data_IF_423088435992
#
_entry.id   IF_423088435992
#
_cell.length_a   1.000
_cell.length_b   1.000
_cell.length_c   1.000
_cell.angle_alpha   90.00
_cell.angle_beta   90.00
_cell.angle_gamma   90.00
#
_symmetry.space_group_name_H-M   'P 1'
#
loop_
_entity.id
_entity.type
_entity.pdbx_description
1 polymer ?
#
# COMPACT_ATOMS: atom_id res chain seq x y z
N UNK A 1 23.60 -27.40 42.45
CA UNK A 1 22.64 -25.92 42.64
C UNK A 1 24.51 -25.01 42.71
N UNK A 2 23.80 -23.93 41.50
CA UNK A 2 24.96 -22.87 41.37
C UNK A 2 25.10 -21.51 42.81
N UNK A 3 25.96 -21.55 43.26
CA UNK A 3 25.81 -20.49 44.34
C UNK A 3 25.68 -18.93 43.74
N UNK A 4 24.71 -18.46 43.41
CA UNK A 4 24.66 -16.86 43.17
C UNK A 4 24.38 -16.17 43.87
N UNK A 5 25.23 -16.18 45.11
CA UNK A 5 25.04 -14.65 45.82
C UNK A 5 25.93 -14.08 45.29
N UNK A 6 26.48 -13.42 44.82
CA UNK A 6 27.56 -12.41 44.22
C UNK A 6 26.52 -11.60 43.43
N UNK A 7 26.11 -10.32 44.03
CA UNK A 7 25.01 -9.21 43.44
C UNK A 7 25.35 -8.25 42.40
N UNK A 8 27.11 -7.93 41.99
CA UNK A 8 27.36 -7.59 41.01
C UNK A 8 26.95 -8.62 39.63
N UNK A 9 27.53 -10.30 39.77
CA UNK A 9 27.72 -11.27 38.82
C UNK A 9 26.02 -11.27 38.63
N UNK A 10 25.27 -11.11 39.96
CA UNK A 10 23.80 -11.32 39.37
C UNK A 10 22.77 -10.10 38.85
N UNK A 11 23.23 -9.26 38.73
CA UNK A 11 22.94 -7.77 38.41
C UNK A 11 23.90 -7.77 36.28
N UNK A 12 24.86 -8.39 36.25
CA UNK A 12 25.56 -8.40 35.14
C UNK A 12 25.40 -9.49 34.38
N UNK A 13 24.14 -10.46 34.94
CA UNK A 13 23.29 -11.68 34.32
C UNK A 13 22.58 -11.25 33.80
N UNK A 14 21.57 -10.85 34.78
CA UNK A 14 20.56 -10.29 34.34
C UNK A 14 20.10 -9.05 32.85
N UNK A 15 21.12 -8.39 32.95
CA UNK A 15 21.60 -7.58 31.99
C UNK A 15 21.69 -7.85 30.87
N UNK A 16 22.63 -8.88 30.28
CA UNK A 16 23.23 -9.48 29.65
C UNK A 16 22.20 -10.64 29.33
N UNK A 17 21.47 -11.28 29.81
CA UNK A 17 20.12 -11.81 29.53
C UNK A 17 19.10 -11.17 28.37
N UNK A 18 18.76 -10.10 29.37
CA UNK A 18 17.67 -9.23 28.47
C UNK A 18 17.98 -8.75 27.13
N UNK A 19 19.73 -8.43 27.18
CA UNK A 19 20.12 -7.52 26.12
C UNK A 19 20.17 -8.98 24.85
N UNK A 20 20.66 -10.14 25.09
CA UNK A 20 20.97 -11.18 24.42
C UNK A 20 19.41 -11.77 24.00
N UNK A 21 18.39 -11.77 24.65
CA UNK A 21 17.07 -11.96 24.14
C UNK A 21 16.09 -11.28 23.60
N UNK A 22 16.22 -9.97 23.53
CA UNK A 22 15.87 -8.58 23.08
C UNK A 22 16.05 -8.32 21.82
N UNK A 23 15.54 -9.59 20.50
CA UNK A 23 15.00 -9.28 19.36
C UNK A 23 15.16 -7.85 18.73
N UNK A 24 14.52 -6.67 19.75
CA UNK A 24 14.06 -5.45 19.26
C UNK A 24 15.52 -4.58 19.32
N UNK A 25 16.20 -4.78 20.80
CA UNK A 25 17.76 -3.95 20.13
C UNK A 25 17.10 -2.86 21.22
N UNK A 26 15.91 -2.79 21.85
CA UNK A 26 15.30 -1.82 22.89
C UNK A 26 16.32 -1.90 23.75
N UNK A 27 15.68 -3.21 24.76
CA UNK A 27 16.67 -3.26 25.95
C UNK A 27 18.37 -2.88 26.36
N UNK A 28 18.71 -2.83 24.79
CA UNK A 28 20.27 -2.44 24.74
C UNK A 28 20.26 -1.17 24.75
N UNK A 29 19.45 -0.31 23.99
CA UNK A 29 19.08 1.07 24.15
C UNK A 29 18.84 1.69 25.40
N UNK A 30 18.01 0.85 25.97
CA UNK A 30 17.75 1.42 27.53
C UNK A 30 18.93 1.17 27.89
N UNK A 31 19.26 0.23 28.33
CA UNK A 31 20.65 -0.13 29.31
C UNK A 31 22.04 0.49 29.09
N UNK A 32 21.69 0.75 27.99
CA UNK A 32 23.52 1.46 27.55
C UNK A 32 23.67 2.77 28.35
N UNK A 33 22.47 3.46 28.63
CA UNK A 33 22.35 4.83 29.60
C UNK A 33 23.19 4.92 30.46
N UNK A 34 23.10 3.40 31.50
CA UNK A 34 23.61 3.22 32.84
C UNK A 34 24.73 2.87 32.97
N UNK A 35 25.83 3.19 32.04
CA UNK A 35 27.49 2.94 32.02
C UNK A 35 28.13 3.22 33.38
N UNK A 36 27.42 4.83 34.06
CA UNK A 36 28.33 5.25 35.08
C UNK A 36 27.42 4.74 36.34
N UNK A 37 26.41 4.25 36.33
CA UNK A 37 25.79 3.55 37.35
C UNK A 37 26.44 1.83 37.66
N UNK A 38 27.35 1.63 36.83
CA UNK A 38 27.75 0.26 36.65
C UNK A 38 29.54 0.67 37.62
N UNK A 39 29.79 1.87 37.11
CA UNK A 39 31.36 1.94 37.63
C UNK A 39 30.64 2.52 39.13
N UNK A 40 29.96 2.91 39.57
CA UNK A 40 29.31 2.61 40.58
C UNK A 40 29.45 1.75 41.68
N UNK A 41 28.63 0.63 41.14
CA UNK A 41 28.29 -0.62 41.26
C UNK A 41 29.48 -1.58 41.57
N UNK A 42 30.71 -1.20 40.33
CA UNK A 42 32.04 -2.09 40.68
C UNK A 42 32.61 -1.64 41.85
N UNK A 43 32.75 -0.11 42.22
CA UNK A 43 33.56 0.24 43.63
C UNK A 43 32.67 -0.10 44.95
N UNK A 44 31.31 -0.06 44.77
CA UNK A 44 30.71 -0.40 45.88
C UNK A 44 30.31 -1.85 46.63
N UNK A 45 30.61 -3.03 45.49
CA UNK A 45 30.27 -4.27 45.61
C UNK A 45 31.64 -5.26 45.30
N UNK A 46 32.21 -6.10 46.30
CA UNK A 46 33.43 -6.96 46.36
C UNK A 46 33.46 -7.52 44.88
N UNK A 47 34.27 -6.78 44.03
CA UNK A 47 34.66 -7.52 42.78
C UNK A 47 35.91 -8.98 43.19
N UNK A 48 36.01 -10.05 41.94
CA UNK A 48 36.62 -11.17 41.98
C UNK A 48 37.97 -10.54 41.92
N UNK A 49 39.08 -10.93 42.66
CA UNK A 49 40.60 -10.39 42.86
C UNK A 49 41.31 -10.26 41.56
N UNK A 50 41.27 -10.70 40.83
CA UNK A 50 41.50 -10.92 39.69
C UNK A 50 41.18 -10.43 38.20
N UNK A 51 40.81 -9.38 38.18
CA UNK A 51 40.60 -8.16 37.36
C UNK A 51 41.44 -7.06 37.00
N UNK A 52 42.61 -7.73 37.14
CA UNK A 52 43.86 -6.71 37.14
C UNK A 52 43.82 -5.70 35.22
N UNK A 53 43.05 -4.56 35.89
CA UNK A 53 43.68 -3.47 34.62
C UNK A 53 43.70 -3.60 33.23
N UNK A 54 42.67 -3.35 32.50
CA UNK A 54 42.62 -2.69 31.02
C UNK A 54 42.09 -1.51 31.09
N UNK A 55 43.25 -0.48 32.10
CA UNK A 55 42.52 0.97 31.98
C UNK A 55 42.56 1.09 30.43
N UNK A 56 42.15 1.46 29.44
CA UNK A 56 41.99 2.08 28.27
C UNK A 56 40.87 2.86 28.70
N UNK A 57 41.15 3.99 29.24
CA UNK A 57 40.78 5.61 29.56
C UNK A 57 40.10 6.10 27.87
N UNK A 58 39.02 5.59 27.10
CA UNK A 58 38.94 6.70 26.38
C UNK A 58 37.71 7.88 27.16
N UNK A 59 37.65 9.45 26.68
CA UNK A 59 36.98 10.27 27.35
C UNK A 59 35.47 10.15 26.44
N UNK A 60 35.26 9.66 27.06
CA UNK A 60 33.05 9.69 26.65
C UNK A 60 32.93 10.71 28.05
N UNK A 61 32.99 11.77 27.05
CA UNK A 61 32.21 12.93 27.99
C UNK A 61 30.91 12.69 27.62
N UNK A 62 30.37 12.69 29.23
CA UNK A 62 28.95 12.15 29.67
C UNK A 62 27.95 13.94 29.30
N UNK A 63 27.83 13.95 27.65
CA UNK A 63 27.06 15.11 27.11
C UNK A 63 25.95 14.26 27.30
N UNK A 64 24.72 14.63 28.05
CA UNK A 64 22.90 14.39 28.03
C UNK A 64 22.97 14.28 26.30
N UNK A 65 22.66 13.24 26.07
CA UNK A 65 22.10 13.00 24.99
C UNK A 65 20.56 12.87 24.90
N UNK A 66 20.42 14.18 24.22
CA UNK A 66 18.56 14.73 24.18
C UNK A 66 19.04 13.60 23.07
N UNK A 67 17.86 12.99 23.28
CA UNK A 67 17.43 12.10 22.00
C UNK A 67 16.76 11.79 20.47
N UNK A 68 17.61 12.36 19.78
CA UNK A 68 18.02 12.80 18.58
C UNK A 68 17.85 10.93 18.14
N UNK A 69 16.29 10.81 18.15
CA UNK A 69 15.92 9.46 17.43
C UNK A 69 16.28 9.41 16.17
N UNK A 70 17.34 9.32 15.76
CA UNK A 70 17.72 9.35 14.03
C UNK A 70 18.06 7.83 13.88
N UNK A 71 17.03 6.81 14.50
CA UNK A 71 17.21 5.69 14.04
C UNK A 71 15.91 5.64 13.04
N UNK A 72 16.55 4.99 11.87
CA UNK A 72 15.84 4.61 10.57
C UNK A 72 14.19 3.25 10.78
N UNK A 73 13.74 3.55 11.91
CA UNK A 73 12.61 3.46 12.25
C UNK A 73 11.53 4.20 11.14
N UNK A 74 11.04 3.47 10.60
CA UNK A 74 9.87 4.36 9.74
C UNK A 74 8.48 4.38 10.28
N UNK A 75 8.44 5.28 11.57
CA UNK A 75 7.14 5.20 12.17
C UNK A 75 7.01 6.35 13.23
N UNK A 76 7.11 7.50 13.06
CA UNK A 76 5.76 8.49 13.39
C UNK A 76 4.55 7.60 13.22
N UNK A 77 4.16 6.74 14.19
CA UNK A 77 2.92 6.07 14.32
C UNK A 77 2.18 7.62 14.08
N UNK A 78 1.67 7.62 13.51
CA UNK A 78 0.11 8.70 13.50
C UNK A 78 -0.69 8.24 14.90
N UNK A 79 -1.05 8.66 15.73
CA UNK A 79 -1.74 8.41 17.07
C UNK A 79 -2.90 8.08 16.08
N UNK A 80 -3.42 6.50 16.53
CA UNK A 80 -4.67 6.41 16.26
C UNK A 80 -5.95 7.00 15.62
N UNK A 81 -6.43 7.71 16.93
CA UNK A 81 -7.16 9.01 16.77
C UNK A 81 -6.84 9.80 15.28
N UNK A 82 -6.02 10.21 14.93
CA UNK A 82 -5.21 10.82 13.86
C UNK A 82 -5.76 10.45 12.60
N UNK A 83 -5.22 8.96 12.45
CA UNK A 83 -5.53 8.30 11.48
C UNK A 83 -7.61 8.22 11.13
N UNK A 84 -7.68 7.93 12.04
CA UNK A 84 -9.63 7.76 12.65
C UNK A 84 -10.24 9.17 11.95
N UNK A 85 -9.36 9.97 12.24
CA UNK A 85 -10.47 11.31 11.62
C UNK A 85 -10.12 11.43 10.58
N UNK A 86 -8.86 11.17 9.76
CA UNK A 86 -8.69 11.37 8.05
C UNK A 86 -9.49 10.48 7.64
N UNK A 87 -9.50 9.33 7.76
CA UNK A 87 -10.14 8.68 7.50
C UNK A 87 -12.03 9.02 7.48
N UNK A 88 -12.59 9.64 8.64
CA UNK A 88 -13.86 10.43 8.70
C UNK A 88 -13.91 11.71 7.77
N UNK A 89 -12.85 12.47 7.59
CA UNK A 89 -13.28 13.33 6.52
C UNK A 89 -13.24 12.64 5.27
N UNK A 90 -12.29 11.86 4.97
CA UNK A 90 -12.57 11.42 3.44
C UNK A 90 -13.91 10.48 3.46
N UNK A 91 -14.59 10.42 4.49
CA UNK A 91 -15.65 9.90 4.13
C UNK A 91 -17.18 10.87 4.41
N UNK A 92 -16.55 11.95 4.79
CA UNK A 92 -17.46 13.07 4.57
C UNK A 92 -17.28 13.92 3.10
N UNK A 93 -16.17 14.14 2.61
CA UNK A 93 -15.75 14.79 1.43
C UNK A 93 -16.76 13.70 0.36
N UNK A 94 -16.58 12.26 0.85
CA UNK A 94 -17.43 11.36 -0.73
C UNK A 94 -18.76 11.70 -0.10
N UNK A 95 -19.62 11.39 1.23
CA UNK A 95 -20.58 11.46 1.10
C UNK A 95 -21.20 13.10 1.12
N UNK A 96 -20.69 14.00 1.46
CA UNK A 96 -21.12 15.24 0.38
C UNK A 96 -21.30 15.73 -0.73
N UNK A 97 -20.49 14.66 -1.39
CA UNK A 97 -21.08 14.69 -3.15
C UNK A 97 -22.16 13.91 -3.67
N UNK A 98 -22.60 13.39 -2.43
CA UNK A 98 -23.94 12.40 -3.33
C UNK A 98 -25.10 13.24 -2.29
N UNK A 99 -26.33 13.21 -3.42
CA UNK A 99 -27.38 13.38 -3.07
C UNK A 99 -28.19 12.06 -2.52
N UNK A 100 -28.59 12.25 -1.22
CA UNK A 100 -29.47 11.41 -0.78
C UNK A 100 -31.29 11.51 -1.09
N UNK A 101 -31.75 11.34 -1.74
CA UNK A 101 -33.26 11.32 -2.28
C UNK A 101 -33.99 10.44 -1.54
N UNK A 102 -34.71 10.57 -0.11
CA UNK A 102 -35.32 10.13 0.43
C UNK A 102 -36.94 10.03 0.04
N UNK A 103 -37.62 9.18 -0.49
CA UNK A 103 -39.04 8.70 -1.07
C UNK A 103 -40.11 9.50 -0.09
N UNK A 104 -40.45 10.12 0.27
CA UNK A 104 -41.53 10.51 1.15
C UNK A 104 -42.82 10.69 0.86
N UNK A 105 -44.30 10.01 0.99
CA UNK A 105 -45.26 10.00 0.57
C UNK A 105 -46.05 11.16 0.81
N UNK A 106 -46.27 12.55 -0.47
CA UNK A 106 -46.68 14.03 -0.07
C UNK A 106 -47.85 13.44 0.75
N UNK A 107 -48.25 13.98 1.72
CA UNK A 107 -49.09 14.33 2.68
C UNK A 107 -50.86 15.09 1.91
N UNK A 108 -50.55 15.48 0.80
CA UNK A 108 -51.59 15.90 0.13
C UNK A 108 -52.36 14.95 -0.79
N UNK A 109 -52.81 14.21 -0.66
CA UNK A 109 -53.76 13.11 -2.22
C UNK A 109 -53.87 14.29 -3.22
N UNK A 110 -53.07 14.57 -4.80
CA UNK A 110 -53.52 14.93 -5.54
C UNK A 110 -54.73 14.37 -6.35
N UNK A 111 -55.39 14.94 -6.50
CA UNK A 111 -56.18 14.80 -7.71
C UNK A 111 -55.65 14.16 -9.20
N UNK A 112 -56.21 13.23 -9.57
CA UNK A 112 -55.95 12.32 -10.44
C UNK A 112 -55.62 13.32 -11.85
N UNK A 113 -56.72 14.39 -11.67
CA UNK A 113 -57.02 15.55 -13.02
C UNK A 113 -55.52 16.17 -13.08
N UNK A 114 -55.25 17.00 -11.50
CA UNK A 114 -53.57 17.62 -11.22
C UNK A 114 -52.46 16.57 -11.52
N UNK A 115 -52.10 15.49 -11.49
CA UNK A 115 -51.38 14.63 -12.06
C UNK A 115 -51.29 14.36 -13.29
N UNK A 116 -52.51 14.22 -14.13
CA UNK A 116 -52.30 14.38 -15.75
C UNK A 116 -51.98 15.64 -16.20
N UNK A 117 -52.08 16.93 -15.35
CA UNK A 117 -51.49 17.64 -15.98
C UNK A 117 -50.17 18.51 -16.06
N UNK A 118 -49.69 17.86 -14.82
CA UNK A 118 -48.04 17.72 -14.04
C UNK A 118 -47.20 16.71 -15.33
N UNK A 119 -47.84 15.74 -15.13
CA UNK A 119 -46.93 14.79 -15.87
C UNK A 119 -47.79 14.44 -17.35
N UNK A 120 -47.82 15.10 -18.11
CA UNK A 120 -48.97 15.23 -19.69
C UNK A 120 -47.71 13.93 -20.32
N UNK A 121 -48.17 12.75 -20.62
CA UNK A 121 -47.72 11.80 -21.28
C UNK A 121 -47.44 12.53 -22.75
N UNK A 122 -46.14 13.09 -23.32
CA UNK A 122 -45.50 13.10 -25.08
C UNK A 122 -45.92 11.70 -25.70
N UNK A 123 -46.84 11.49 -25.98
CA UNK A 123 -46.88 10.62 -27.11
C UNK A 123 -45.67 11.06 -28.46
N UNK A 124 -44.73 10.28 -28.28
CA UNK A 124 -43.59 10.48 -29.16
C UNK A 124 -44.09 10.58 -30.36
N UNK A 125 -43.92 11.92 -30.96
CA UNK A 125 -44.56 12.25 -32.36
C UNK A 125 -43.36 11.95 -33.19
N UNK A 126 -43.31 10.81 -34.07
CA UNK A 126 -42.66 9.65 -35.06
C UNK A 126 -42.40 10.84 -36.02
N UNK A 127 -41.40 11.51 -35.91
CA UNK A 127 -40.56 12.66 -36.58
C UNK A 127 -39.47 11.11 -37.32
N UNK A 128 -39.55 11.20 -38.53
CA UNK A 128 -39.71 10.32 -39.59
C UNK A 128 -38.26 11.67 -40.33
N UNK A 129 -37.19 11.47 -39.78
CA UNK A 129 -36.22 12.05 -40.16
C UNK A 129 -35.40 11.40 -41.22
N UNK A 130 -35.58 11.84 -42.31
CA UNK A 130 -35.47 10.94 -43.35
C UNK A 130 -33.55 11.23 -43.64
N UNK A 131 -33.13 10.68 -43.61
CA UNK A 131 -31.18 10.99 -44.07
C UNK A 131 -30.46 10.98 -42.44
N UNK A 132 -31.03 10.85 -41.37
CA UNK A 132 -30.25 10.93 -40.48
C UNK A 132 -29.66 9.80 -40.22
N UNK A 133 -28.77 9.71 -40.09
CA UNK A 133 -27.51 8.40 -39.79
C UNK A 133 -27.16 8.98 -38.35
N UNK A 134 -28.16 7.57 -37.61
CA UNK A 134 -26.97 7.27 -36.42
C UNK A 134 -25.94 8.01 -36.09
N UNK A 135 -25.72 8.06 -34.40
CA UNK A 135 -24.16 7.81 -34.21
C UNK A 135 -23.67 6.75 -34.32
N UNK A 136 -24.19 5.92 -33.87
CA UNK A 136 -23.56 4.49 -34.45
C UNK A 136 -22.90 4.20 -35.51
N UNK A 137 -24.04 4.35 -36.75
CA UNK A 137 -23.51 4.34 -38.16
C UNK A 137 -22.71 5.28 -38.66
N UNK A 138 -22.68 6.75 -37.57
CA UNK A 138 -21.31 7.49 -38.07
C UNK A 138 -19.83 6.83 -37.36
N UNK A 139 -19.87 6.09 -36.02
CA UNK A 139 -18.99 5.70 -35.87
C UNK A 139 -18.64 4.56 -36.50
N UNK A 140 -19.40 3.15 -36.53
CA UNK A 140 -19.11 2.52 -37.72
C UNK A 140 -18.43 2.53 -38.75
N UNK A 141 -18.65 3.82 -39.66
CA UNK A 141 -18.05 4.45 -41.16
C UNK A 141 -16.94 4.49 -40.39
N UNK A 142 -16.14 4.91 -39.22
CA UNK A 142 -15.45 5.98 -39.02
C UNK A 142 -13.98 4.63 -38.89
N UNK A 143 -15.06 3.61 -37.95
CA UNK A 143 -13.73 2.80 -37.41
C UNK A 143 -13.48 1.31 -38.60
N UNK A 144 -14.22 1.71 -39.46
CA UNK A 144 -14.19 0.32 -40.82
C UNK A 144 -13.07 0.60 -41.35
N UNK A 145 -12.11 2.06 -41.16
CA UNK A 145 -10.71 2.23 -41.34
C UNK A 145 -9.94 1.89 -40.63
N UNK A 146 -9.83 1.18 -39.67
CA UNK A 146 -8.63 1.00 -38.78
C UNK A 146 -8.44 -0.34 -38.89
N UNK A 147 -6.96 -0.29 -38.92
CA UNK A 147 -5.73 -1.32 -39.12
C UNK A 147 -6.02 -2.28 -37.96
N UNK A 148 -6.84 -3.33 -38.41
CA UNK A 148 -6.78 -4.75 -37.32
C UNK A 148 -5.16 -5.02 -36.81
N UNK A 149 -4.90 -5.27 -35.59
CA UNK A 149 -3.50 -5.90 -35.11
C UNK A 149 -3.72 -7.20 -35.77
N UNK A 150 -2.38 -7.76 -36.29
CA UNK A 150 -2.21 -8.55 -36.69
C UNK A 150 -2.25 -9.90 -35.73
N UNK A 151 -2.05 -8.86 -34.16
CA UNK A 151 -1.73 -10.10 -32.91
C UNK A 151 -3.25 -10.41 -31.93
N UNK A 152 -4.29 -9.43 -32.43
CA UNK A 152 -5.93 -9.42 -32.08
C UNK A 152 -6.01 -11.19 -31.70
N UNK A 153 -5.76 -12.07 -32.26
CA UNK A 153 -6.07 -13.40 -31.88
C UNK A 153 -5.22 -14.07 -30.64
N UNK A 154 -4.15 -13.30 -30.44
CA UNK A 154 -4.00 -13.70 -29.01
C UNK A 154 -4.42 -13.23 -27.64
N UNK A 155 -4.97 -12.19 -27.94
CA UNK A 155 -5.92 -11.51 -27.14
C UNK A 155 -7.03 -12.00 -26.13
N UNK A 156 -7.22 -13.50 -26.75
CA UNK A 156 -8.14 -14.73 -26.00
C UNK A 156 -7.54 -15.00 -24.94
N UNK A 157 -6.27 -15.18 -24.84
CA UNK A 157 -5.23 -15.67 -24.12
C UNK A 157 -4.72 -14.55 -22.73
N UNK A 158 -5.01 -13.49 -22.66
CA UNK A 158 -4.99 -12.21 -21.57
C UNK A 158 -5.89 -12.80 -20.29
N UNK A 159 -5.14 -12.76 -19.31
CA UNK A 159 -5.78 -13.05 -17.77
C UNK A 159 -5.88 -12.14 -16.91
N UNK A 160 -5.78 -10.41 -17.61
CA UNK A 160 -6.31 -9.38 -16.72
C UNK A 160 -7.71 -9.33 -15.88
N UNK A 161 -8.54 -9.60 -16.74
CA UNK A 161 -10.16 -9.96 -16.25
C UNK A 161 -10.29 -11.06 -15.91
N UNK A 162 -9.62 -12.26 -15.61
CA UNK A 162 -10.77 -13.91 -15.53
C UNK A 162 -10.51 -14.25 -14.21
N UNK A 163 -11.52 -14.37 -13.64
CA UNK A 163 -12.38 -14.96 -12.00
C UNK A 163 -11.78 -16.39 -12.24
N UNK A 164 -11.19 -17.36 -11.13
CA UNK A 164 -10.77 -18.62 -10.61
C UNK A 164 -10.27 -19.41 -11.97
N UNK A 165 -9.20 -18.63 -13.11
CA UNK A 165 -8.19 -19.24 -14.78
C UNK A 165 -7.24 -18.94 -13.49
N UNK A 166 -6.59 -19.87 -13.21
CA UNK A 166 -4.39 -19.53 -13.45
C UNK A 166 -4.09 -18.71 -14.19
N UNK A 167 -3.22 -17.80 -13.41
CA UNK A 167 -2.49 -16.69 -14.43
C UNK A 167 -1.52 -16.38 -14.19
N UNK A 168 -0.82 -16.29 -15.21
CA UNK A 168 1.13 -16.15 -15.24
C UNK A 168 1.33 -14.54 -14.97
N UNK A 169 1.81 -13.85 -14.23
CA UNK A 169 2.58 -12.15 -14.49
C UNK A 169 3.07 -11.77 -14.47
N UNK A 170 3.83 -11.32 -16.06
CA UNK A 170 5.14 -11.16 -16.54
C UNK A 170 5.61 -9.82 -16.42
N UNK A 171 6.59 -9.53 -16.26
CA UNK A 171 7.30 -7.78 -16.26
C UNK A 171 8.23 -7.73 -17.41
N UNK A 172 7.68 -7.18 -18.39
CA UNK A 172 8.64 -7.41 -20.02
C UNK A 172 9.27 -6.27 -20.42
N UNK A 173 11.01 -6.43 -20.16
CA UNK A 173 12.11 -5.48 -19.95
C UNK A 173 12.18 -5.16 -21.86
N UNK A 174 11.40 -4.32 -22.69
CA UNK A 174 11.88 -4.69 -23.97
C UNK A 174 13.32 -3.31 -24.10
N UNK A 175 14.10 -4.31 -24.65
CA UNK A 175 15.78 -3.44 -24.63
C UNK A 175 15.85 -2.64 -26.22
N UNK A 176 14.95 -2.93 -26.72
CA UNK A 176 14.23 -2.05 -28.43
C UNK A 176 14.25 -0.78 -27.84
N UNK A 177 13.78 -0.15 -26.49
CA UNK A 177 13.56 0.85 -26.58
C UNK A 177 14.40 2.33 -26.01
N UNK A 178 14.45 3.24 -26.73
CA UNK A 178 15.08 4.10 -26.09
C UNK A 178 15.35 4.21 -24.25
N UNK A 179 16.72 4.41 -24.05
CA UNK A 179 17.10 4.60 -22.36
C UNK A 179 16.36 4.85 -21.40
N UNK A 180 15.64 5.67 -22.02
CA UNK A 180 14.70 6.64 -20.54
C UNK A 180 13.24 5.37 -20.64
N UNK A 181 13.02 4.62 -21.56
CA UNK A 181 12.30 4.20 -21.06
C UNK A 181 12.31 2.43 -21.02
N UNK A 182 13.57 2.04 -20.94
CA UNK A 182 13.87 0.54 -20.88
C UNK A 182 13.33 0.62 -19.46
N UNK A 183 13.51 1.29 -18.21
CA UNK A 183 13.41 0.89 -17.17
C UNK A 183 11.61 0.83 -16.49
N UNK A 184 11.47 1.06 -17.30
CA UNK A 184 9.60 0.77 -17.35
C UNK A 184 9.37 -0.83 -17.82
N UNK A 185 8.57 -1.79 -16.92
CA UNK A 185 8.17 -2.99 -17.28
C UNK A 185 7.17 -3.06 -18.29
N UNK A 186 6.84 -3.79 -19.30
CA UNK A 186 5.50 -3.75 -19.82
C UNK A 186 4.75 -5.13 -18.66
N UNK A 187 3.80 -5.11 -18.27
CA UNK A 187 2.87 -5.95 -17.21
C UNK A 187 1.97 -6.48 -18.44
N UNK A 188 2.33 -8.46 -18.60
CA UNK A 188 1.79 -8.62 -18.88
C UNK A 188 0.84 -10.01 -18.54
N UNK A 189 -0.04 -10.42 -18.20
CA UNK A 189 -0.65 -11.46 -17.57
C UNK A 189 -1.24 -11.91 -18.55
N UNK A 190 -0.96 -13.52 -18.16
CA UNK A 190 -1.32 -14.78 -19.51
C UNK A 190 -1.81 -15.61 -18.54
N UNK A 191 -3.05 -16.43 -19.39
CA UNK A 191 -3.20 -17.27 -18.77
C UNK A 191 -2.31 -19.07 -18.95
N UNK A 192 -2.37 -20.01 -17.33
CA UNK A 192 -1.50 -20.90 -17.77
C UNK A 192 -1.51 -21.59 -18.77
N UNK A 193 -2.51 -22.18 -19.44
CA UNK A 193 -2.31 -23.16 -20.62
C UNK A 193 -2.05 -22.47 -21.94
N UNK A 194 -1.33 -21.16 -22.15
CA UNK A 194 -0.81 -20.42 -23.05
C UNK A 194 0.47 -20.77 -23.37
N UNK A 195 0.86 -20.64 -24.18
CA UNK A 195 2.50 -21.05 -24.99
C UNK A 195 2.79 -19.90 -25.20
N UNK A 196 4.53 -19.88 -24.97
CA UNK A 196 4.93 -19.09 -25.35
C UNK A 196 5.21 -17.98 -26.49
N UNK A 197 4.48 -18.82 -27.45
CA UNK A 197 4.01 -17.87 -28.57
C UNK A 197 2.64 -17.07 -28.80
N UNK A 198 2.17 -17.54 -27.85
CA UNK A 198 0.60 -16.45 -27.61
C UNK A 198 1.13 -15.42 -25.98
N UNK A 199 2.31 -15.65 -25.59
CA UNK A 199 2.61 -14.79 -24.73
C UNK A 199 3.77 -13.41 -25.59
N UNK A 200 4.61 -14.25 -26.39
CA UNK A 200 4.55 -13.12 -27.53
C UNK A 200 3.88 -12.40 -28.46
N UNK A 201 2.88 -13.16 -28.95
CA UNK A 201 1.82 -12.50 -29.36
C UNK A 201 1.10 -11.10 -28.48
N UNK A 202 0.78 -11.48 -27.11
CA UNK A 202 0.31 -10.57 -26.07
C UNK A 202 0.96 -9.36 -26.12
N UNK A 203 2.36 -9.73 -25.74
CA UNK A 203 3.31 -8.36 -26.12
C UNK A 203 3.75 -7.92 -26.81
N UNK A 204 3.10 -7.97 -28.41
CA UNK A 204 3.21 -7.13 -29.85
C UNK A 204 2.26 -6.62 -29.46
N UNK A 205 1.02 -7.20 -29.12
CA UNK A 205 -0.17 -7.00 -28.81
C UNK A 205 -0.10 -5.45 -27.64
N UNK A 206 0.20 -5.33 -26.73
CA UNK A 206 0.48 -4.70 -25.75
C UNK A 206 1.41 -3.77 -26.09
N UNK A 207 2.62 -3.80 -26.39
CA UNK A 207 3.81 -2.96 -26.66
C UNK A 207 3.76 -1.75 -27.54
N UNK A 208 2.20 -1.91 -28.02
CA UNK A 208 2.04 -0.29 -28.99
C UNK A 208 1.07 0.44 -28.53
#
# INVERSE_FOLDING_TARGET
>A
MALYDNKYWLLSHIRNSFISTDDTGMCELIMAGEEGVRRQLKQTLDCYPDDDDSEDDDDLSHESYDLQLDTDFPMRYRSNTAVRLEKLEQVKKKTSRMKHIKWESSKTALTQEQLDDLFVRKEPKAKISEGQESLLSKTFKQYRMMPSNPFIDHAKYDGTGRVNVGIKKYKIFLTMLPEQQRNYPLHVCCTTNAKIQDLIGLILLKSR
#
